data_IF_543753100291
#
_entry.id   IF_543753100291
#
_cell.length_a   1.000
_cell.length_b   1.000
_cell.length_c   1.000
_cell.angle_alpha   90.00
_cell.angle_beta   90.00
_cell.angle_gamma   90.00
#
_symmetry.space_group_name_H-M   'P 1'
#
loop_
_entity.id
_entity.type
_entity.pdbx_description
1 polymer ?
#
# COMPACT_ATOMS: atom_id res chain seq x y z
N UNK A 1 -0.25 -26.93 7.08
CA UNK A 1 -0.28 -25.76 7.88
C UNK A 1 -0.49 -25.17 6.18
N UNK A 2 -0.67 -23.56 7.08
CA UNK A 2 -0.64 -22.92 5.62
C UNK A 2 0.78 -21.83 5.98
N UNK A 3 1.94 -22.08 4.96
CA UNK A 3 3.06 -20.96 5.09
C UNK A 3 2.90 -19.40 5.03
N UNK A 4 4.18 -18.91 6.25
CA UNK A 4 3.53 -17.68 6.32
C UNK A 4 3.57 -16.97 5.45
N UNK A 5 4.78 -17.30 4.39
CA UNK A 5 5.23 -16.00 3.54
C UNK A 5 3.67 -15.93 2.23
N UNK A 6 3.23 -15.29 2.62
CA UNK A 6 2.53 -15.17 1.04
C UNK A 6 3.20 -14.01 0.01
N UNK A 7 2.80 -14.70 -0.91
CA UNK A 7 3.64 -13.84 -1.94
C UNK A 7 1.88 -12.89 -3.08
N UNK A 8 2.32 -11.85 -2.92
CA UNK A 8 1.31 -11.19 -3.61
C UNK A 8 2.05 -11.17 -4.88
N UNK A 9 0.95 -11.41 -6.45
CA UNK A 9 0.88 -11.63 -7.76
C UNK A 9 -0.66 -11.18 -7.89
N UNK A 10 -0.14 -11.33 -9.13
CA UNK A 10 -1.64 -10.80 -10.19
C UNK A 10 -1.70 -12.13 -11.20
N UNK A 11 -3.34 -12.74 -10.84
CA UNK A 11 -3.77 -13.41 -11.77
C UNK A 11 -4.85 -13.05 -12.16
N UNK A 12 -4.99 -13.55 -13.58
CA UNK A 12 -6.01 -12.40 -14.63
C UNK A 12 -6.54 -11.09 -14.53
N UNK A 13 -5.48 -10.41 -14.24
CA UNK A 13 -5.94 -9.13 -13.96
C UNK A 13 -6.32 -8.93 -12.51
N UNK A 14 -6.39 -9.99 -11.62
CA UNK A 14 -6.70 -9.86 -10.02
C UNK A 14 -5.82 -9.69 -9.02
N UNK A 15 -5.55 -8.47 -8.51
CA UNK A 15 -4.37 -8.70 -7.42
C UNK A 15 -4.82 -9.38 -6.19
N UNK A 16 -4.01 -10.43 -5.83
CA UNK A 16 -4.32 -11.68 -5.17
C UNK A 16 -2.96 -12.17 -3.98
N UNK A 17 -2.95 -12.53 -3.16
CA UNK A 17 -1.57 -13.11 -2.19
C UNK A 17 -1.96 -14.48 -2.18
N UNK A 18 -1.04 -15.58 -2.81
CA UNK A 18 -1.11 -16.89 -2.47
C UNK A 18 -0.14 -17.28 -1.76
N UNK A 19 -0.42 -18.73 -1.37
CA UNK A 19 0.77 -19.31 -0.64
C UNK A 19 0.36 -20.72 -0.51
N UNK A 20 1.15 -21.62 -0.82
CA UNK A 20 0.70 -23.38 -1.35
C UNK A 20 0.30 -23.64 0.43
N UNK A 21 -0.21 -24.92 0.64
CA UNK A 21 -0.37 -25.62 1.96
C UNK A 21 0.82 -26.29 2.20
N UNK A 22 1.36 -26.21 3.19
CA UNK A 22 2.34 -27.14 3.82
C UNK A 22 2.36 -28.22 4.58
N UNK A 23 3.13 -29.13 4.52
CA UNK A 23 2.88 -30.21 5.50
C UNK A 23 3.35 -29.83 6.88
N UNK A 24 2.30 -30.54 8.14
CA UNK A 24 2.14 -30.01 9.09
C UNK A 24 3.72 -30.59 10.00
N UNK A 25 4.26 -31.28 9.70
CA UNK A 25 5.17 -32.38 10.43
C UNK A 25 5.36 -34.01 9.28
N UNK A 26 7.02 -34.40 9.91
CA UNK A 26 7.45 -35.32 8.85
C UNK A 26 6.57 -36.22 8.69
N UNK A 27 5.18 -37.02 9.91
CA UNK A 27 4.53 -38.08 9.49
C UNK A 27 3.42 -37.48 8.42
N UNK A 28 2.63 -36.71 8.74
CA UNK A 28 2.25 -35.79 7.34
C UNK A 28 3.11 -35.71 6.26
N UNK A 29 4.27 -35.80 5.73
CA UNK A 29 4.64 -35.60 4.60
C UNK A 29 4.70 -36.83 4.35
N UNK A 30 5.34 -37.93 4.99
CA UNK A 30 5.67 -39.58 4.33
C UNK A 30 4.12 -39.73 4.17
N UNK A 31 3.25 -39.56 4.93
CA UNK A 31 1.62 -40.11 4.26
C UNK A 31 1.02 -39.22 3.06
N UNK A 32 1.76 -38.13 2.42
CA UNK A 32 0.74 -37.48 1.35
C UNK A 32 2.00 -36.88 0.20
N UNK A 33 3.57 -37.43 0.84
CA UNK A 33 4.50 -37.10 -0.43
C UNK A 33 4.44 -37.58 -1.55
N UNK A 34 3.66 -38.84 -1.75
CA UNK A 34 3.30 -39.35 -2.99
C UNK A 34 2.60 -38.47 -4.18
N UNK A 35 1.42 -37.87 -3.56
CA UNK A 35 0.64 -36.95 -3.90
C UNK A 35 0.23 -35.47 -4.43
N UNK A 36 1.70 -35.32 -3.12
CA UNK A 36 1.94 -34.18 -3.26
C UNK A 36 0.84 -32.66 -2.53
N UNK A 37 0.96 -31.79 -2.62
CA UNK A 37 0.39 -30.63 -2.15
C UNK A 37 -1.11 -30.32 -3.58
N UNK A 38 -1.85 -30.70 -2.98
CA UNK A 38 -3.07 -30.34 -4.42
C UNK A 38 -3.62 -29.10 -4.26
N UNK A 39 -3.54 -28.52 -3.10
CA UNK A 39 -4.24 -26.60 -2.94
C UNK A 39 -2.92 -25.46 -2.45
N UNK A 40 -3.87 -24.15 -2.86
CA UNK A 40 -3.03 -23.35 -2.32
C UNK A 40 -4.01 -22.38 -1.73
N UNK A 41 -3.83 -21.43 -0.66
CA UNK A 41 -4.66 -20.13 -0.43
C UNK A 41 -4.49 -19.16 -1.39
N UNK A 42 -5.76 -18.70 -1.92
CA UNK A 42 -5.69 -17.17 -2.72
C UNK A 42 -6.38 -16.51 -2.10
N UNK A 43 -5.91 -15.40 -1.76
CA UNK A 43 -6.79 -14.26 -0.67
C UNK A 43 -6.85 -12.95 -1.47
N UNK A 44 -8.50 -12.69 -1.68
CA UNK A 44 -8.21 -11.16 -2.64
C UNK A 44 -7.95 -9.95 -1.65
N UNK A 45 -7.42 -9.17 -2.78
CA UNK A 45 -6.60 -7.90 -2.06
C UNK A 45 -7.65 -6.80 -2.07
N UNK A 46 -8.42 -6.89 -2.55
CA UNK A 46 -10.19 -5.72 -2.47
C UNK A 46 -10.80 -6.53 -1.44
N UNK A 47 -11.76 -7.44 -1.70
CA UNK A 47 -12.26 -8.24 -0.28
C UNK A 47 -11.77 -8.40 0.76
N UNK A 48 -10.12 -9.34 0.83
CA UNK A 48 -9.63 -10.11 1.86
C UNK A 48 -10.26 -11.36 2.13
N UNK A 49 -11.33 -11.46 0.69
CA UNK A 49 -11.49 -12.81 1.18
C UNK A 49 -10.64 -13.90 1.08
N UNK A 50 -10.76 -14.94 2.04
CA UNK A 50 -9.95 -15.86 1.28
C UNK A 50 -10.40 -17.40 0.96
N UNK A 51 -10.01 -17.68 -0.05
CA UNK A 51 -10.25 -19.40 -1.06
C UNK A 51 -9.19 -20.13 -1.02
N UNK A 52 -9.55 -21.56 -0.45
CA UNK A 52 -8.95 -22.97 -0.87
C UNK A 52 -8.91 -23.20 -2.27
N UNK A 53 -7.82 -22.92 -3.18
CA UNK A 53 -8.03 -23.24 -4.44
C UNK A 53 -7.69 -24.80 -4.94
N UNK A 54 -8.06 -25.20 -5.41
CA UNK A 54 -7.29 -26.40 -6.10
C UNK A 54 -6.28 -26.25 -7.15
N UNK A 55 -4.70 -26.76 -7.55
CA UNK A 55 -4.22 -26.69 -8.72
C UNK A 55 -4.32 -28.06 -9.65
N UNK A 56 -4.00 -26.95 -10.75
CA UNK A 56 -4.20 -28.44 -11.88
C UNK A 56 -3.74 -29.44 -11.89
N UNK A 57 -2.12 -29.34 -11.19
CA UNK A 57 -1.10 -30.61 -10.61
C UNK A 57 -0.85 -30.23 -9.19
N UNK A 58 -0.81 -30.72 -8.77
CA UNK A 58 -0.48 -30.93 -7.20
C UNK A 58 1.31 -30.73 -7.15
N UNK A 59 1.97 -30.22 -6.12
CA UNK A 59 2.95 -29.55 -5.74
C UNK A 59 3.76 -30.89 -5.29
N UNK A 60 5.05 -31.52 -5.54
CA UNK A 60 5.93 -32.44 -5.35
C UNK A 60 7.09 -31.77 -5.04
N UNK A 61 7.34 -30.55 -5.69
CA UNK A 61 8.43 -29.80 -5.10
C UNK A 61 8.23 -28.64 -4.31
N UNK A 62 7.97 -28.69 -2.86
CA UNK A 62 7.84 -27.35 -2.09
C UNK A 62 9.05 -26.99 -0.99
N UNK A 63 8.71 -25.52 -0.45
CA UNK A 63 9.66 -25.01 0.44
C UNK A 63 9.36 -26.26 1.64
N UNK A 64 8.06 -26.81 1.66
CA UNK A 64 8.23 -27.84 3.19
C UNK A 64 8.32 -29.31 2.55
N UNK A 65 8.71 -29.91 1.63
CA UNK A 65 8.83 -31.15 1.36
C UNK A 65 10.37 -31.08 1.65
N UNK A 66 11.06 -32.45 1.85
CA UNK A 66 12.14 -32.92 2.53
C UNK A 66 12.93 -33.13 1.48
N UNK A 67 14.37 -33.72 1.73
CA UNK A 67 15.44 -34.13 1.20
C UNK A 67 15.42 -33.37 -0.56
N UNK A 68 15.22 -34.43 -1.76
CA UNK A 68 15.81 -33.22 -3.02
C UNK A 68 14.40 -33.13 -3.56
N UNK A 69 13.24 -33.31 -3.04
CA UNK A 69 12.51 -32.22 -3.58
C UNK A 69 12.25 -30.86 -2.94
N UNK A 70 13.26 -30.77 -1.42
CA UNK A 70 12.32 -29.70 -1.36
C UNK A 70 13.31 -28.39 -2.03
N UNK A 71 12.41 -27.25 -2.34
CA UNK A 71 12.65 -26.41 -3.87
C UNK A 71 14.03 -26.07 -3.41
N UNK A 72 14.68 -25.19 -2.32
CA UNK A 72 16.12 -24.46 -2.46
C UNK A 72 16.81 -25.72 -2.79
N UNK A 73 17.09 -26.67 -2.12
CA UNK A 73 17.96 -27.83 -2.63
C UNK A 73 17.62 -28.48 -3.90
N UNK A 74 16.91 -28.66 -4.21
CA UNK A 74 16.41 -29.05 -5.66
C UNK A 74 17.10 -28.20 -6.74
N UNK A 75 16.80 -26.88 -6.45
CA UNK A 75 17.45 -25.53 -7.35
C UNK A 75 18.97 -25.11 -7.36
N UNK A 76 19.52 -25.73 -5.89
CA UNK A 76 20.36 -25.49 -5.28
C UNK A 76 21.59 -26.93 -6.50
N UNK A 77 21.08 -27.73 -6.16
CA UNK A 77 22.06 -29.02 -7.30
C UNK A 77 21.73 -29.15 -8.95
N UNK A 78 20.43 -28.07 -9.01
CA UNK A 78 20.11 -28.26 -10.62
C UNK A 78 21.29 -26.81 -11.47
N UNK A 79 21.27 -26.03 -10.49
CA UNK A 79 22.22 -24.66 -10.90
C UNK A 79 23.33 -24.30 -9.93
N UNK A 80 24.40 -25.49 -10.04
CA UNK A 80 25.26 -25.17 -8.79
C UNK A 80 26.20 -24.08 -8.86
N UNK A 81 26.56 -23.15 -9.73
CA UNK A 81 27.47 -21.91 -9.58
C UNK A 81 26.68 -20.56 -9.94
N UNK A 82 24.87 -20.87 -9.84
CA UNK A 82 24.44 -19.53 -9.71
C UNK A 82 24.24 -19.05 -8.07
N UNK A 83 24.31 -17.64 -7.97
CA UNK A 83 24.01 -17.39 -6.46
C UNK A 83 22.13 -17.14 -6.68
N UNK A 84 21.84 -17.30 -5.49
CA UNK A 84 20.24 -17.50 -5.27
C UNK A 84 19.89 -16.14 -4.86
N UNK A 85 18.71 -15.62 -4.76
CA UNK A 85 18.09 -14.35 -3.76
C UNK A 85 17.28 -15.21 -3.44
N UNK A 86 15.43 -14.50 -3.56
CA UNK A 86 14.86 -14.86 -2.72
C UNK A 86 14.08 -15.64 -3.76
N UNK A 87 13.28 -16.70 -3.15
CA UNK A 87 11.91 -18.13 -3.68
C UNK A 87 10.73 -17.96 -3.63
N UNK A 88 10.04 -17.14 -4.62
CA UNK A 88 8.95 -17.04 -4.07
C UNK A 88 7.59 -18.35 -4.99
N UNK A 89 6.61 -18.17 -4.29
CA UNK A 89 5.65 -19.21 -5.06
C UNK A 89 4.63 -18.08 -5.90
N UNK A 90 4.78 -18.46 -7.15
CA UNK A 90 3.19 -17.95 -8.00
C UNK A 90 2.66 -18.83 -8.72
N UNK A 91 1.42 -18.48 -8.87
CA UNK A 91 0.80 -19.19 -10.24
C UNK A 91 0.50 -18.95 -11.13
N UNK A 92 0.50 -19.31 -11.91
CA UNK A 92 0.42 -19.04 -13.19
C UNK A 92 -1.38 -18.70 -13.86
N UNK A 93 -1.89 -17.96 -14.89
CA UNK A 93 -3.23 -17.63 -15.26
C UNK A 93 -3.85 -19.42 -15.47
N UNK A 94 -3.45 -20.27 -15.59
CA UNK A 94 -3.49 -21.66 -16.04
C UNK A 94 -3.59 -22.28 -14.82
N UNK A 95 -3.18 -21.78 -13.42
CA UNK A 95 -3.50 -22.24 -12.67
C UNK A 95 -2.21 -23.54 -11.83
N UNK A 96 -1.35 -23.50 -12.85
CA UNK A 96 0.07 -24.26 -12.55
C UNK A 96 0.86 -23.53 -11.28
N UNK A 97 1.34 -24.43 -10.51
CA UNK A 97 2.18 -23.80 -9.43
C UNK A 97 3.62 -23.38 -9.47
N UNK A 98 4.11 -22.33 -9.49
CA UNK A 98 5.58 -22.33 -9.93
C UNK A 98 6.75 -21.68 -8.62
N UNK A 99 8.01 -22.11 -8.25
CA UNK A 99 8.53 -21.51 -7.54
C UNK A 99 9.29 -20.48 -8.56
N UNK A 100 9.77 -19.38 -8.44
CA UNK A 100 10.41 -18.25 -9.18
C UNK A 100 11.21 -18.14 -7.73
N UNK A 101 12.96 -18.61 -8.26
CA UNK A 101 13.66 -18.13 -7.80
C UNK A 101 14.91 -16.87 -8.33
N UNK A 102 15.14 -15.69 -7.97
CA UNK A 102 15.76 -14.76 -8.16
C UNK A 102 17.56 -15.38 -8.86
N UNK A 103 18.22 -15.14 -9.28
CA UNK A 103 19.50 -15.40 -9.81
C UNK A 103 20.02 -13.98 -9.70
N UNK A 104 21.26 -13.69 -8.52
CA UNK A 104 22.20 -12.66 -8.12
C UNK A 104 23.02 -12.86 -9.04
N UNK A 105 23.52 -11.80 -9.23
CA UNK A 105 25.17 -11.02 -9.42
C UNK A 105 25.54 -10.09 -8.53
N UNK A 106 27.18 -9.74 -8.74
CA UNK A 106 27.92 -8.51 -8.09
C UNK A 106 28.21 -8.42 -9.35
N UNK A 107 27.81 -6.64 -9.18
CA UNK A 107 28.20 -5.90 -10.38
C UNK A 107 29.26 -5.06 -9.90
N UNK A 108 30.09 -4.88 -8.42
CA UNK A 108 31.34 -4.29 -7.79
C UNK A 108 32.45 -5.29 -7.10
N UNK A 109 33.13 -5.84 -8.03
CA UNK A 109 34.13 -6.41 -7.38
C UNK A 109 33.70 -7.80 -7.01
N UNK A 110 34.00 -8.78 -6.73
CA UNK A 110 33.31 -10.23 -5.97
C UNK A 110 32.70 -9.55 -4.92
N UNK A 111 32.68 -9.05 -4.36
CA UNK A 111 31.77 -8.78 -3.03
C UNK A 111 30.35 -7.76 -3.27
N UNK A 112 30.59 -6.93 -4.08
CA UNK A 112 29.50 -5.85 -3.68
C UNK A 112 28.84 -5.17 -5.69
N UNK A 113 27.90 -4.57 -4.98
CA UNK A 113 26.67 -4.34 -6.08
C UNK A 113 25.80 -5.69 -6.36
N UNK A 114 25.41 -6.37 -5.47
CA UNK A 114 24.59 -7.22 -5.24
C UNK A 114 23.43 -6.46 -6.43
N UNK A 115 22.51 -7.47 -7.38
CA UNK A 115 22.44 -7.11 -8.62
C UNK A 115 21.35 -8.87 -9.03
N UNK A 116 19.91 -8.32 -9.32
CA UNK A 116 19.48 -9.65 -10.46
C UNK A 116 19.60 -9.76 -11.76
N UNK A 117 20.29 -10.83 -12.36
CA UNK A 117 20.78 -10.96 -13.38
C UNK A 117 19.77 -12.08 -14.42
N UNK A 118 18.66 -12.67 -13.12
CA UNK A 118 17.67 -13.91 -14.24
C UNK A 118 17.02 -14.05 -13.25
N UNK A 119 16.06 -15.04 -13.67
CA UNK A 119 15.02 -15.89 -12.29
C UNK A 119 15.68 -17.18 -13.14
N UNK A 120 15.27 -18.11 -11.83
CA UNK A 120 14.90 -19.42 -12.37
C UNK A 120 13.45 -19.95 -11.95
N UNK A 121 12.52 -20.30 -13.01
CA UNK A 121 11.25 -20.33 -12.37
C UNK A 121 11.49 -22.41 -12.74
N UNK A 122 10.93 -22.52 -11.63
CA UNK A 122 10.82 -24.45 -11.46
C UNK A 122 8.85 -24.63 -11.34
N UNK A 123 8.65 -25.50 -12.00
CA UNK A 123 7.06 -26.07 -12.02
C UNK A 123 7.09 -27.05 -10.69
N UNK A 124 6.26 -26.55 -9.86
CA UNK A 124 6.20 -27.46 -8.27
C UNK A 124 6.00 -28.61 -8.94
N UNK A 125 5.07 -29.44 -9.73
CA UNK A 125 4.65 -30.59 -9.85
C UNK A 125 5.75 -31.45 -10.38
N UNK A 126 6.48 -30.95 -11.65
CA UNK A 126 7.17 -32.02 -12.54
C UNK A 126 8.80 -31.48 -11.55
N UNK A 127 9.00 -30.51 -10.99
CA UNK A 127 10.73 -30.08 -11.24
C UNK A 127 11.14 -29.61 -11.93
N UNK A 128 10.86 -29.41 -13.05
CA UNK A 128 11.31 -28.84 -14.57
C UNK A 128 11.74 -27.52 -14.04
N UNK A 129 13.32 -27.25 -13.80
CA UNK A 129 13.81 -25.96 -13.83
C UNK A 129 14.24 -25.42 -14.67
N UNK A 130 13.88 -24.03 -15.00
CA UNK A 130 14.28 -23.51 -16.44
C UNK A 130 15.21 -22.17 -16.00
N UNK A 131 16.32 -21.55 -16.52
CA UNK A 131 16.68 -20.39 -16.04
C UNK A 131 16.60 -19.44 -17.28
N UNK A 132 16.33 -18.36 -16.88
CA UNK A 132 15.75 -17.48 -17.82
C UNK A 132 16.43 -15.90 -17.83
N UNK A 133 17.43 -15.21 -18.79
CA UNK A 133 17.88 -13.90 -18.65
C UNK A 133 16.64 -13.06 -18.18
N UNK A 134 16.83 -12.26 -17.44
CA UNK A 134 15.77 -10.66 -17.48
C UNK A 134 15.25 -10.51 -18.41
N UNK A 135 15.33 -10.50 -19.83
CA UNK A 135 14.37 -10.06 -21.01
C UNK A 135 13.75 -11.14 -21.54
N UNK A 136 14.02 -12.36 -21.31
CA UNK A 136 13.15 -13.56 -21.53
C UNK A 136 12.35 -14.13 -20.17
N UNK A 137 12.01 -13.74 -19.27
CA UNK A 137 11.49 -14.16 -17.94
C UNK A 137 10.35 -14.24 -18.40
N UNK A 138 9.05 -15.17 -18.59
CA UNK A 138 7.90 -14.72 -18.80
C UNK A 138 6.93 -14.11 -17.94
N UNK A 139 5.99 -13.42 -18.92
CA UNK A 139 5.27 -12.09 -18.64
C UNK A 139 4.15 -12.21 -16.95
N UNK A 140 3.98 -13.72 -17.02
CA UNK A 140 2.90 -13.91 -15.79
C UNK A 140 4.10 -14.07 -14.63
N UNK A 141 5.04 -13.77 -14.67
CA UNK A 141 6.00 -14.04 -13.40
C UNK A 141 6.72 -12.54 -12.41
N UNK A 142 5.62 -12.25 -11.89
CA UNK A 142 5.41 -10.89 -11.03
C UNK A 142 6.55 -10.43 -10.26
N UNK A 143 7.23 -11.18 -9.60
CA UNK A 143 8.35 -11.38 -8.78
C UNK A 143 10.12 -12.10 -8.83
N UNK A 144 10.68 -11.13 -9.95
CA UNK A 144 12.04 -11.52 -9.68
C UNK A 144 12.90 -10.45 -8.89
N UNK A 145 12.58 -9.60 -8.68
CA UNK A 145 13.70 -8.87 -8.27
C UNK A 145 13.03 -8.95 -6.69
N UNK A 146 13.73 -9.52 -5.16
CA UNK A 146 13.74 -8.94 -4.11
C UNK A 146 13.63 -7.81 -3.44
N UNK A 147 12.39 -7.85 -2.68
CA UNK A 147 12.03 -6.28 -2.09
C UNK A 147 13.15 -5.64 -1.43
N UNK A 148 14.11 -6.65 -0.26
CA UNK A 148 14.98 -6.27 0.78
C UNK A 148 16.18 -5.93 -0.79
N UNK A 149 16.22 -6.28 -1.24
CA UNK A 149 17.76 -5.72 -2.01
C UNK A 149 17.14 -4.52 -3.08
N UNK A 150 15.89 -4.49 -3.58
CA UNK A 150 15.17 -3.04 -4.27
C UNK A 150 15.76 -2.08 -2.79
N UNK A 151 15.14 -2.36 -1.54
CA UNK A 151 15.21 -1.69 -0.85
C UNK A 151 16.54 -0.89 -0.65
N UNK A 152 17.95 -1.89 -0.28
CA UNK A 152 19.05 -1.62 -0.23
C UNK A 152 19.72 -0.54 -1.13
N UNK A 153 19.25 -0.98 -2.63
CA UNK A 153 19.80 -0.06 -3.88
C UNK A 153 18.91 1.18 -3.87
N UNK A 154 17.86 1.56 -3.36
CA UNK A 154 17.61 2.89 -3.19
C UNK A 154 18.12 3.32 -2.21
N UNK A 155 18.88 2.61 -1.13
CA UNK A 155 19.57 3.13 -0.08
C UNK A 155 20.75 3.66 -0.23
N UNK A 156 21.51 3.08 -0.98
CA UNK A 156 22.84 3.21 -1.94
C UNK A 156 22.70 4.17 -2.76
N UNK A 157 22.02 4.83 -3.74
CA UNK A 157 21.50 5.72 -4.51
C UNK A 157 21.01 6.75 -3.39
N UNK A 158 19.99 6.99 -2.59
CA UNK A 158 20.06 7.98 -1.73
C UNK A 158 21.16 8.22 -0.94
N UNK A 159 22.29 7.53 -0.54
CA UNK A 159 23.50 7.70 0.50
C UNK A 159 24.40 8.17 -0.41
N UNK A 160 24.92 7.96 -1.45
CA UNK A 160 25.53 8.27 -2.24
C UNK A 160 25.12 9.19 -3.52
N UNK A 161 24.49 9.71 -3.81
CA UNK A 161 24.15 10.71 -4.51
C UNK A 161 25.07 11.83 -5.03
N UNK A 162 25.43 12.29 -3.87
CA UNK A 162 26.29 13.31 -4.06
C UNK A 162 27.62 13.10 -4.30
N UNK A 163 28.30 11.72 -3.93
CA UNK A 163 29.61 10.99 -3.75
C UNK A 163 29.84 10.42 -2.20
N UNK A 164 30.97 9.50 -2.52
CA UNK A 164 31.36 8.65 -1.17
C UNK A 164 31.93 9.61 -0.24
N UNK A 165 32.40 10.53 -0.16
CA UNK A 165 32.90 11.69 0.75
C UNK A 165 31.93 12.52 1.26
N UNK A 166 30.89 12.78 0.24
CA UNK A 166 29.78 13.32 1.25
C UNK A 166 28.91 12.30 2.21
N UNK A 167 28.74 11.25 1.82
CA UNK A 167 27.92 10.49 2.68
C UNK A 167 28.38 10.49 3.84
N UNK A 168 30.31 10.38 3.91
CA UNK A 168 30.38 9.90 5.46
C UNK A 168 30.59 11.50 5.81
N UNK A 169 31.24 12.70 5.44
CA UNK A 169 31.50 13.70 5.82
C UNK A 169 30.28 14.65 5.67
N UNK A 170 30.24 15.17 4.80
CA UNK A 170 29.35 16.11 4.40
C UNK A 170 27.58 15.77 5.14
N UNK A 171 27.20 14.69 4.20
CA UNK A 171 25.79 13.98 5.02
C UNK A 171 24.81 15.49 3.86
N UNK A 172 25.17 16.25 3.02
CA UNK A 172 24.41 16.96 2.23
C UNK A 172 23.11 16.07 1.42
N UNK A 173 22.13 16.49 1.14
CA UNK A 173 21.04 15.35 0.15
C UNK A 173 21.56 14.06 -0.05
N UNK A 174 21.31 13.49 1.48
CA UNK A 174 21.63 11.93 1.52
C UNK A 174 20.51 11.77 2.03
N UNK A 175 19.89 10.66 1.28
CA UNK A 175 18.39 10.33 1.91
C UNK A 175 18.41 8.46 2.12
N UNK A 176 17.50 8.04 2.64
CA UNK A 176 17.16 6.51 2.92
C UNK A 176 15.92 6.06 2.51
N UNK A 177 15.27 5.08 2.43
CA UNK A 177 13.86 4.51 2.42
C UNK A 177 13.53 4.81 3.60
N UNK A 178 12.32 4.78 4.06
CA UNK A 178 11.69 4.75 5.26
C UNK A 178 11.56 2.98 5.57
N UNK A 179 11.30 2.58 6.95
CA UNK A 179 11.29 1.01 7.35
C UNK A 179 10.35 0.45 6.65
N UNK A 180 10.58 -0.45 5.87
CA UNK A 180 9.24 -1.00 5.14
C UNK A 180 8.93 -0.72 4.02
N UNK A 181 7.79 -1.39 3.37
CA UNK A 181 7.21 -1.46 2.26
C UNK A 181 6.39 -2.01 1.82
N UNK A 182 5.30 -1.93 0.89
CA UNK A 182 4.16 -2.49 0.78
C UNK A 182 4.20 -3.18 -1.43
N UNK A 183 3.27 -3.76 -1.39
CA UNK A 183 3.33 -4.56 -3.12
C UNK A 183 1.70 -3.49 -3.11
N UNK A 184 1.97 -3.04 -4.54
CA UNK A 184 0.71 -1.64 -4.86
C UNK A 184 0.74 -2.63 -6.55
N UNK A 185 -0.48 -3.41 -7.11
CA UNK A 185 -0.39 -3.36 -8.18
C UNK A 185 -0.99 -3.26 -8.86
N UNK A 186 -0.37 -2.65 -10.27
CA UNK A 186 -0.35 -1.63 -11.49
C UNK A 186 -0.30 -1.90 -12.47
N UNK A 187 -1.49 -1.71 -13.79
CA UNK A 187 -1.10 -2.37 -14.93
C UNK A 187 -0.60 -3.55 -15.69
N UNK A 188 -1.29 -5.07 -14.57
CA UNK A 188 -0.66 -6.25 -14.20
C UNK A 188 0.57 -6.94 -13.84
N UNK A 189 1.32 -5.39 -13.60
CA UNK A 189 2.44 -5.47 -12.73
C UNK A 189 2.35 -5.60 -11.30
N UNK A 190 3.36 -6.37 -10.22
CA UNK A 190 3.18 -5.95 -8.90
C UNK A 190 4.62 -4.95 -8.28
N UNK A 191 4.21 -3.98 -8.25
CA UNK A 191 5.09 -2.94 -7.80
C UNK A 191 5.45 -2.90 -6.35
N UNK A 192 7.15 -2.63 -5.92
CA UNK A 192 7.59 -2.19 -4.48
C UNK A 192 6.99 -0.89 -4.03
N UNK A 193 6.72 -0.39 -3.18
CA UNK A 193 5.85 0.86 -3.03
C UNK A 193 6.84 0.93 -0.95
N UNK A 194 7.54 2.27 -1.10
CA UNK A 194 8.27 2.47 0.10
C UNK A 194 8.75 4.07 0.26
N UNK A 195 7.97 4.53 1.33
CA UNK A 195 8.72 6.13 1.45
C UNK A 195 10.46 6.12 1.02
N UNK A 196 10.70 7.80 0.94
CA UNK A 196 12.26 8.68 1.43
C UNK A 196 12.30 9.64 2.19
N UNK A 197 13.22 9.57 3.16
CA UNK A 197 13.09 10.63 4.47
C UNK A 197 14.39 11.24 3.86
N UNK A 198 15.54 11.83 4.47
CA UNK A 198 16.57 12.59 4.91
C UNK A 198 17.11 11.95 6.36
N UNK A 199 18.21 11.79 5.95
CA UNK A 199 19.16 11.33 7.18
C UNK A 199 19.24 12.61 8.31
N UNK A 200 19.31 13.92 7.87
CA UNK A 200 19.48 15.16 8.50
C UNK A 200 19.22 15.68 9.74
N UNK A 201 17.76 15.23 9.82
CA UNK A 201 16.46 16.11 11.02
C UNK A 201 15.28 16.88 10.32
N UNK A 202 14.38 16.80 9.47
CA UNK A 202 13.15 16.33 9.39
C UNK A 202 13.05 15.34 8.87
N UNK A 203 12.03 14.65 9.51
CA UNK A 203 11.11 13.59 9.61
C UNK A 203 9.71 13.42 8.65
N UNK A 204 10.37 14.48 7.54
CA UNK A 204 9.29 14.51 6.40
C UNK A 204 10.02 14.00 5.35
N UNK A 205 9.05 12.40 4.31
CA UNK A 205 9.09 11.91 3.52
C UNK A 205 9.13 12.82 2.28
N UNK A 206 10.37 12.91 1.32
CA UNK A 206 10.84 13.46 0.33
C UNK A 206 9.51 13.13 -1.03
N UNK A 207 9.15 11.61 -0.53
CA UNK A 207 8.30 11.48 -1.65
C UNK A 207 8.73 9.25 -1.22
N UNK A 208 8.10 9.40 -2.54
CA UNK A 208 7.23 7.54 -2.78
C UNK A 208 8.29 7.24 -4.02
N UNK A 209 8.91 5.85 -4.19
CA UNK A 209 9.37 5.02 -4.92
C UNK A 209 8.74 3.89 -4.91
N UNK A 210 7.97 3.66 -6.43
CA UNK A 210 7.43 2.55 -6.67
C UNK A 210 8.67 2.11 -8.10
N UNK A 211 8.73 0.86 -7.45
CA UNK A 211 10.02 -0.27 -8.10
C UNK A 211 8.96 -1.46 -9.26
N UNK A 212 9.24 -1.71 -10.26
CA UNK A 212 8.24 -2.57 -10.55
C UNK A 212 9.26 -4.15 -10.46
N UNK A 213 8.45 -5.36 -10.12
CA UNK A 213 9.14 -5.91 -9.10
C UNK A 213 9.60 -7.36 -10.20
N UNK A 214 9.37 -7.11 -11.12
CA UNK A 214 9.69 -8.62 -12.71
C UNK A 214 10.68 -7.42 -13.28
N UNK A 215 10.63 -5.90 -13.92
CA UNK A 215 11.65 -5.27 -14.47
C UNK A 215 12.65 -4.43 -14.28
N UNK A 216 12.17 -4.19 -12.73
CA UNK A 216 13.10 -2.92 -12.28
C UNK A 216 12.98 -1.37 -12.38
N UNK A 217 11.85 -0.75 -13.16
CA UNK A 217 11.73 0.22 -13.44
C UNK A 217 10.96 0.70 -12.56
N UNK A 218 11.71 1.98 -12.31
CA UNK A 218 11.76 2.94 -11.26
C UNK A 218 10.70 4.66 -11.54
N UNK A 219 9.70 4.71 -10.50
CA UNK A 219 9.28 6.09 -10.71
C UNK A 219 9.28 6.50 -8.89
N UNK A 220 9.76 8.02 -8.91
CA UNK A 220 9.78 8.47 -7.92
C UNK A 220 8.33 10.11 -7.95
N UNK A 221 7.53 9.88 -7.00
CA UNK A 221 6.96 10.89 -6.64
C UNK A 221 7.19 11.91 -5.70
N UNK A 222 7.85 13.28 -5.69
CA UNK A 222 8.29 13.93 -4.77
C UNK A 222 6.31 14.67 -3.75
N UNK A 223 6.50 13.89 -2.48
CA UNK A 223 5.73 14.53 -1.85
C UNK A 223 5.90 14.71 -0.93
N UNK A 224 5.77 16.03 -0.04
CA UNK A 224 6.33 16.87 0.79
C UNK A 224 5.00 15.77 2.02
N UNK A 225 5.40 14.69 2.67
CA UNK A 225 4.45 13.93 3.76
C UNK A 225 4.91 13.67 5.08
N UNK A 226 4.25 13.23 5.67
CA UNK A 226 4.59 12.56 7.07
C UNK A 226 5.28 10.96 6.47
N UNK A 227 6.01 11.02 7.25
CA UNK A 227 6.53 9.71 7.07
C UNK A 227 5.47 8.33 7.77
N UNK A 228 6.13 7.56 7.07
CA UNK A 228 4.38 5.77 7.28
C UNK A 228 4.10 6.23 8.53
N UNK A 229 5.45 5.66 9.41
CA UNK A 229 5.75 5.55 10.83
C UNK A 229 4.96 6.66 11.94
N UNK A 230 5.35 7.99 11.38
CA UNK A 230 4.19 8.77 11.80
C UNK A 230 2.83 8.41 11.50
N UNK A 231 2.65 8.55 10.28
CA UNK A 231 1.28 7.67 10.26
C UNK A 231 0.60 6.84 10.96
N UNK A 232 1.19 5.55 11.04
CA UNK A 232 1.08 4.41 12.07
C UNK A 232 0.52 5.29 13.65
N UNK A 233 1.42 5.99 14.01
CA UNK A 233 1.42 6.15 15.57
C UNK A 233 0.24 7.44 15.40
N UNK A 234 0.05 7.91 14.56
CA UNK A 234 -1.12 9.01 14.74
C UNK A 234 -2.38 8.30 15.15
N UNK A 235 -2.58 7.26 14.05
CA UNK A 235 -3.89 6.22 13.66
C UNK A 235 -4.00 5.58 14.77
N UNK A 236 -2.87 4.58 15.64
CA UNK A 236 -2.83 4.06 16.68
C UNK A 236 -3.15 5.12 18.27
N UNK A 237 -2.61 6.11 17.62
CA UNK A 237 -2.98 7.21 18.87
C UNK A 237 -4.64 7.51 19.01
N UNK A 238 -5.46 7.62 18.08
CA UNK A 238 -6.70 7.88 18.09
C UNK A 238 -7.57 6.96 18.90
N UNK A 239 -6.63 5.40 18.94
CA UNK A 239 -7.55 4.32 19.30
C UNK A 239 -7.28 3.38 20.30
N UNK A 240 -6.06 4.10 21.48
CA UNK A 240 -5.53 3.29 22.12
C UNK A 240 -6.12 2.75 23.22
N UNK A 241 -7.13 3.00 22.82
CA UNK A 241 -7.73 2.00 24.46
C UNK A 241 -7.93 0.72 23.40
N UNK A 242 -8.17 0.25 22.30
CA UNK A 242 -8.60 -0.97 21.58
C UNK A 242 -6.63 -1.78 21.46
N UNK A 243 -5.93 -1.35 21.84
CA UNK A 243 -4.65 -1.75 21.86
C UNK A 243 -4.45 -2.33 20.67
N UNK A 244 -5.21 -1.54 19.21
CA UNK A 244 -5.07 -2.27 17.74
C UNK A 244 -3.85 -2.07 17.18
N UNK A 245 -2.82 -2.74 16.66
CA UNK A 245 -1.44 -2.64 16.15
C UNK A 245 -2.04 -2.14 14.69
N UNK A 246 -1.13 -0.79 14.43
CA UNK A 246 -1.28 -0.10 12.92
C UNK A 246 0.04 -1.44 11.91
N UNK A 247 -1.17 -1.12 10.84
CA UNK A 247 -0.16 -1.91 9.32
C UNK A 247 0.70 -0.92 8.80
N UNK A 248 1.79 -1.59 8.14
CA UNK A 248 2.30 -0.74 6.98
C UNK A 248 1.40 0.37 6.15
N UNK A 249 1.16 1.09 5.80
CA UNK A 249 0.29 2.05 5.21
C UNK A 249 0.16 1.95 4.05
N UNK A 250 -0.59 1.74 2.92
CA UNK A 250 -0.91 1.90 1.84
C UNK A 250 -1.40 3.48 1.36
N UNK A 251 -0.25 4.04 0.46
CA UNK A 251 -0.96 5.42 -0.04
C UNK A 251 -2.05 4.98 -1.70
N UNK A 252 -2.89 6.57 -1.03
CA UNK A 252 -3.78 6.58 -1.80
C UNK A 252 -4.53 7.96 -2.42
N UNK A 253 -4.31 8.22 -3.29
CA UNK A 253 -4.79 9.67 -4.03
C UNK A 253 -6.32 9.23 -3.69
N UNK A 254 -6.95 10.28 -2.46
CA UNK A 254 -8.18 10.71 -1.89
C UNK A 254 -8.49 12.42 -2.46
N UNK A 255 -9.13 12.36 -3.93
CA UNK A 255 -9.30 13.96 -4.18
C UNK A 255 -8.62 14.27 -3.98
N UNK A 256 -7.26 14.10 -4.58
CA UNK A 256 -5.80 14.74 -5.19
C UNK A 256 -4.93 15.08 -4.05
N UNK A 257 -5.11 14.35 -2.66
CA UNK A 257 -4.58 14.77 -1.68
C UNK A 257 -4.26 12.97 -1.58
N UNK A 258 -2.75 13.05 -1.29
CA UNK A 258 -2.23 11.42 -0.67
C UNK A 258 -2.58 11.49 0.18
N UNK A 259 -3.05 10.29 0.37
CA UNK A 259 -3.54 10.03 2.08
C UNK A 259 -3.34 8.38 2.55
N UNK A 260 -2.79 7.79 3.71
CA UNK A 260 -2.23 7.10 3.88
C UNK A 260 -3.55 5.80 5.10
N UNK A 261 -4.02 4.83 3.47
CA UNK A 261 -5.19 3.49 4.51
C UNK A 261 -3.93 2.92 5.38
N UNK A 262 -4.37 2.64 6.34
CA UNK A 262 -3.87 2.14 7.65
C UNK A 262 -5.08 1.24 7.97
N UNK A 263 -4.85 -0.49 8.24
CA UNK A 263 -5.43 -1.46 8.86
C UNK A 263 -4.61 -1.17 10.10
N UNK A 264 -6.39 -1.61 11.31
CA UNK A 264 -5.95 -1.37 12.62
C UNK A 264 -6.10 -3.19 13.09
N UNK A 265 -5.01 -3.64 13.28
CA UNK A 265 -5.43 -5.18 13.84
C UNK A 265 -5.29 -5.58 15.59
N UNK A 266 -6.35 -5.97 15.28
CA UNK A 266 -6.47 -6.91 16.87
C UNK A 266 -4.96 -7.86 17.58
N UNK A 267 -5.08 -8.33 18.79
CA UNK A 267 -3.85 -9.07 19.12
C UNK A 267 -4.00 -10.72 18.63
N UNK A 268 -5.36 -11.15 17.64
CA UNK A 268 -5.45 -12.30 17.05
C UNK A 268 -4.33 -11.49 15.54
N UNK A 269 -4.34 -10.37 15.07
CA UNK A 269 -3.84 -9.94 14.13
C UNK A 269 -4.74 -10.10 12.65
N UNK A 270 -5.90 -9.88 12.83
CA UNK A 270 -7.10 -9.69 12.31
C UNK A 270 -7.53 -7.65 11.97
N UNK A 271 -7.51 -7.76 10.88
CA UNK A 271 -7.78 -6.50 11.02
C UNK A 271 -9.04 -6.02 11.07
N UNK A 272 -9.62 -5.11 12.04
CA UNK A 272 -10.88 -4.81 12.87
C UNK A 272 -11.28 -3.65 12.41
N UNK A 273 -10.14 -2.72 11.98
CA UNK A 273 -10.99 -1.16 11.54
C UNK A 273 -9.54 -0.73 10.61
N UNK A 274 -9.80 0.55 9.86
CA UNK A 274 -9.30 1.40 8.87
C UNK A 274 -9.14 2.47 9.71
N UNK A 275 -7.90 3.14 9.06
CA UNK A 275 -7.79 4.86 9.35
C UNK A 275 -6.96 5.16 7.94
N UNK A 276 -7.99 6.95 7.74
CA UNK A 276 -6.95 7.17 6.60
C UNK A 276 -6.49 8.28 7.27
N UNK A 277 -5.07 8.87 6.89
CA UNK A 277 -4.01 9.96 7.88
C UNK A 277 -3.82 10.25 6.43
N UNK A 278 -4.09 12.07 6.39
CA UNK A 278 -3.53 12.74 5.21
C UNK A 278 -1.98 12.78 5.63
N UNK A 279 -1.52 12.57 4.40
CA UNK A 279 0.13 12.53 4.68
C UNK A 279 0.75 13.40 4.60
N UNK A 280 -0.04 14.89 4.73
CA UNK A 280 0.74 16.56 4.77
C UNK A 280 -0.01 16.83 5.57
N UNK A 281 -0.72 16.39 6.15
CA UNK A 281 -1.17 16.97 7.94
C UNK A 281 -1.65 15.08 8.40
N UNK A 282 -0.66 14.55 8.89
CA UNK A 282 -0.55 13.37 9.43
C UNK A 282 -1.54 13.52 10.76
N UNK A 283 -1.82 14.79 11.47
CA UNK A 283 -2.99 14.86 12.64
C UNK A 283 -4.17 14.62 11.98
N UNK A 284 -4.44 15.27 10.91
CA UNK A 284 -6.06 14.45 10.37
C UNK A 284 -5.72 13.09 9.78
N UNK A 285 -6.77 12.36 11.22
CA UNK A 285 -7.27 10.92 10.99
C UNK A 285 -8.26 10.51 11.36
N UNK A 286 -8.81 9.82 10.11
CA UNK A 286 -10.50 9.31 10.62
C UNK A 286 -10.28 7.78 10.74
N UNK A 287 -10.85 7.22 11.71
CA UNK A 287 -10.63 5.61 12.50
C UNK A 287 -12.40 5.26 11.76
N UNK A 288 -12.41 3.97 11.13
CA UNK A 288 -13.72 3.81 11.04
C UNK A 288 -13.85 1.61 11.23
N UNK A 289 -14.74 1.41 11.11
CA UNK A 289 -14.64 -0.31 10.63
C UNK A 289 -14.98 -1.22 9.24
N UNK A 290 -15.29 0.37 8.13
CA UNK A 290 -14.94 -0.08 6.69
C UNK A 290 -13.99 0.94 6.12
N UNK A 291 -13.28 0.31 5.11
CA UNK A 291 -12.23 1.01 4.40
C UNK A 291 -13.84 2.26 3.31
N UNK A 292 -14.95 2.12 2.88
CA UNK A 292 -16.21 2.84 2.63
C UNK A 292 -15.91 3.80 3.81
N UNK A 293 -16.63 3.39 4.68
CA UNK A 293 -17.04 4.36 5.67
C UNK A 293 -15.66 5.51 6.09
N UNK A 294 -14.73 5.01 5.69
CA UNK A 294 -12.89 6.24 6.17
C UNK A 294 -13.26 7.07 5.36
N UNK A 295 -13.40 6.71 3.94
CA UNK A 295 -13.05 7.08 2.62
C UNK A 295 -14.25 8.40 3.06
N UNK A 296 -15.51 8.17 3.53
CA UNK A 296 -16.99 8.66 2.73
C UNK A 296 -16.32 9.90 4.29
N UNK A 297 -15.80 9.67 5.27
CA UNK A 297 -15.96 10.35 6.43
C UNK A 297 -14.56 11.46 6.09
N UNK A 298 -13.56 10.79 5.73
CA UNK A 298 -12.51 12.05 4.82
C UNK A 298 -12.98 12.70 3.68
N UNK A 299 -13.63 12.32 3.17
CA UNK A 299 -14.26 13.35 2.39
C UNK A 299 -14.96 14.61 2.67
N UNK A 300 -15.94 14.21 3.63
CA UNK A 300 -16.35 15.04 4.62
C UNK A 300 -16.02 16.04 5.26
N UNK A 301 -14.83 15.37 5.60
CA UNK A 301 -14.08 16.11 6.70
C UNK A 301 -13.05 17.43 6.28
N UNK A 302 -12.16 15.89 4.90
CA UNK A 302 -11.57 17.21 4.20
C UNK A 302 -12.20 18.55 3.21
N UNK A 303 -13.28 18.37 3.01
CA UNK A 303 -14.29 18.81 2.14
C UNK A 303 -13.86 20.60 3.23
N UNK A 304 -13.67 20.97 4.03
CA UNK A 304 -13.32 22.33 4.22
C UNK A 304 -12.38 22.56 3.59
N UNK A 305 -11.77 22.22 2.51
CA UNK A 305 -11.04 22.65 1.88
C UNK A 305 -10.79 24.26 1.49
N UNK A 306 -10.09 24.90 2.07
CA UNK A 306 -10.38 26.45 2.55
C UNK A 306 -10.22 27.25 0.90
N UNK A 307 -9.65 26.15 -0.11
CA UNK A 307 -9.35 26.65 -1.46
C UNK A 307 -10.79 26.37 -2.60
N UNK A 308 -10.64 27.01 -3.61
CA UNK A 308 -11.92 26.98 -4.68
C UNK A 308 -11.34 25.55 -5.44
N UNK A 309 -12.14 24.72 -5.71
CA UNK A 309 -11.96 23.83 -7.06
C UNK A 309 -12.67 24.68 -8.23
N UNK A 310 -12.35 23.58 -9.34
CA UNK A 310 -12.21 24.59 -10.49
C UNK A 310 -13.59 24.74 -11.11
N UNK A 311 -14.77 24.08 -10.71
CA UNK A 311 -15.87 24.36 -10.09
C UNK A 311 -16.95 25.30 -9.16
N UNK A 312 -16.08 25.77 -8.70
CA UNK A 312 -16.18 26.82 -7.59
C UNK A 312 -17.20 27.78 -8.03
N UNK A 313 -18.88 28.14 -7.53
CA UNK A 313 -19.42 28.84 -7.93
C UNK A 313 -20.10 29.97 -6.71
N UNK A 314 -20.83 30.67 -7.34
CA UNK A 314 -21.48 31.70 -6.32
C UNK A 314 -23.41 31.43 -6.23
N UNK A 315 -23.80 31.24 -4.88
CA UNK A 315 -25.06 30.99 -5.10
C UNK A 315 -25.85 31.93 -4.08
N UNK A 316 -26.89 32.09 -4.61
CA UNK A 316 -27.85 32.61 -3.32
C UNK A 316 -28.82 32.10 -2.95
N UNK A 317 -28.52 31.83 -1.67
CA UNK A 317 -29.52 30.88 -0.75
C UNK A 317 -31.09 31.97 -0.17
N UNK A 318 -32.01 31.39 0.53
CA UNK A 318 -32.92 31.59 1.06
C UNK A 318 -32.75 30.52 2.54
N UNK A 319 -32.10 30.75 3.20
CA UNK A 319 -32.01 29.94 5.07
C UNK A 319 -33.31 29.72 5.27
N UNK A 320 -33.28 27.99 5.07
CA UNK A 320 -34.66 27.18 5.30
C UNK A 320 -33.89 26.97 7.20
N UNK A 321 -33.00 26.34 7.35
CA UNK A 321 -32.51 26.07 8.86
C UNK A 321 -30.95 26.34 9.21
N UNK A 322 -30.83 26.46 10.18
CA UNK A 322 -29.44 26.59 10.15
C UNK A 322 -29.15 25.73 11.83
N UNK A 323 -28.34 24.70 11.51
CA UNK A 323 -27.43 24.02 12.68
C UNK A 323 -26.11 24.26 12.94
N UNK A 324 -25.61 24.06 14.14
CA UNK A 324 -24.15 24.07 14.06
C UNK A 324 -23.32 23.05 15.24
N UNK A 325 -22.75 21.96 14.30
CA UNK A 325 -21.69 21.30 15.55
C UNK A 325 -20.70 21.23 15.75
N UNK A 326 -19.79 21.41 16.68
CA UNK A 326 -18.86 21.20 17.41
C UNK A 326 -17.98 19.61 17.11
N UNK A 327 -17.18 19.56 16.02
CA UNK A 327 -16.52 18.50 15.71
C UNK A 327 -14.81 18.99 15.68
N UNK A 328 -14.21 18.12 16.43
CA UNK A 328 -12.67 18.29 16.90
C UNK A 328 -12.33 19.99 16.87
N UNK A 329 -13.40 20.66 17.76
CA UNK A 329 -12.83 22.22 18.37
C UNK A 329 -13.41 23.12 17.09
N UNK A 330 -13.63 22.69 15.86
CA UNK A 330 -14.09 23.40 14.77
C UNK A 330 -15.74 23.31 14.59
N UNK A 331 -15.99 24.44 14.70
CA UNK A 331 -17.76 24.82 14.63
C UNK A 331 -17.74 24.82 13.29
N UNK A 332 -18.81 23.54 12.45
CA UNK A 332 -19.62 23.40 11.36
C UNK A 332 -20.81 23.87 11.42
N UNK A 333 -21.22 24.60 10.59
CA UNK A 333 -22.80 25.03 10.38
C UNK A 333 -23.13 24.54 9.11
N UNK A 334 -24.20 23.89 8.91
CA UNK A 334 -25.20 23.39 8.49
C UNK A 334 -26.36 23.94 7.66
N UNK A 335 -26.67 24.34 6.65
CA UNK A 335 -27.45 25.12 5.96
C UNK A 335 -28.62 24.22 5.42
N UNK A 336 -29.44 24.46 5.53
CA UNK A 336 -30.89 24.09 4.59
C UNK A 336 -31.43 25.26 3.61
N UNK A 337 -31.53 25.40 2.45
CA UNK A 337 -32.06 26.55 1.75
C UNK A 337 -33.38 26.06 0.95
N UNK A 338 -34.46 26.70 1.42
CA UNK A 338 -35.72 26.68 1.11
C UNK A 338 -36.41 25.99 -0.59
N UNK A 339 -35.49 26.14 -1.69
CA UNK A 339 -35.46 25.58 -3.12
C UNK A 339 -34.59 24.94 -3.39
N UNK A 340 -33.27 24.22 -2.10
CA UNK A 340 -32.60 23.37 -3.07
C UNK A 340 -32.47 22.03 -2.00
N UNK A 341 -32.59 21.05 -2.78
CA UNK A 341 -31.89 19.82 -1.70
C UNK A 341 -31.16 19.38 -1.66
N UNK A 342 -29.80 20.90 -2.04
CA UNK A 342 -28.26 20.48 -1.25
C UNK A 342 -28.28 21.02 -0.18
N UNK A 343 -27.20 19.95 1.08
CA UNK A 343 -26.66 20.79 2.17
C UNK A 343 -25.91 21.40 1.90
N UNK A 344 -25.87 22.73 2.59
CA UNK A 344 -24.82 24.07 2.79
C UNK A 344 -24.25 23.62 3.84
N UNK A 345 -22.38 23.92 3.77
CA UNK A 345 -21.75 23.17 4.65
C UNK A 345 -20.77 24.23 4.67
N UNK A 346 -20.33 24.78 6.19
CA UNK A 346 -19.29 25.75 6.31
C UNK A 346 -18.67 25.96 7.52
N UNK A 347 -17.31 26.02 7.16
CA UNK A 347 -16.76 26.25 8.85
C UNK A 347 -17.05 27.90 9.87
N UNK A 348 -16.97 27.90 11.04
CA UNK A 348 -16.88 29.69 11.61
C UNK A 348 -16.07 30.03 10.88
N UNK A 349 -15.10 29.39 11.08
CA UNK A 349 -13.96 30.43 10.12
C UNK A 349 -14.01 30.93 9.13
N UNK A 350 -14.34 30.11 8.05
CA UNK A 350 -14.70 30.28 6.57
C UNK A 350 -15.86 31.52 6.57
N UNK A 351 -17.17 31.36 7.69
CA UNK A 351 -18.37 32.17 7.20
C UNK A 351 -18.26 33.28 8.08
N UNK A 352 -17.26 33.63 8.90
CA UNK A 352 -17.10 34.27 10.28
C UNK A 352 -17.67 34.62 11.10
N UNK A 353 -18.20 35.75 11.84
CA UNK A 353 -18.97 36.20 12.61
C UNK A 353 -19.97 36.74 12.43
N UNK A 354 -21.02 36.76 11.18
CA UNK A 354 -22.13 37.25 10.55
C UNK A 354 -22.80 35.63 10.33
N UNK A 355 -23.23 34.62 10.12
CA UNK A 355 -23.28 33.31 9.90
C UNK A 355 -24.32 33.06 11.92
N UNK A 356 -23.46 33.48 12.88
CA UNK A 356 -23.92 33.45 14.47
C UNK A 356 -24.95 33.88 14.40
N UNK A 357 -25.69 35.17 13.61
CA UNK A 357 -26.99 36.01 14.03
C UNK A 357 -27.58 35.29 12.82
N UNK A 358 -27.54 34.69 11.82
CA UNK A 358 -28.50 34.42 10.66
C UNK A 358 -29.52 33.75 10.91
N UNK A 359 -30.80 33.21 10.89
CA UNK A 359 -32.45 32.70 10.96
C UNK A 359 -32.36 32.19 9.83
N UNK A 360 -33.84 31.44 10.36
CA UNK A 360 -34.61 30.93 8.83
C UNK A 360 -35.08 32.25 8.42
N UNK A 361 -35.32 32.34 7.02
CA UNK A 361 -35.83 33.37 6.01
C UNK A 361 -34.52 34.65 5.89
N UNK A 362 -33.24 34.29 5.89
CA UNK A 362 -32.46 35.57 6.15
C UNK A 362 -31.61 34.49 4.31
N UNK A 363 -31.67 35.86 3.67
CA UNK A 363 -30.58 35.82 2.34
C UNK A 363 -29.03 35.40 2.70
N UNK A 364 -28.69 34.39 1.95
CA UNK A 364 -27.18 34.74 1.54
C UNK A 364 -26.74 34.32 0.54
N UNK A 365 -25.50 35.34 0.06
CA UNK A 365 -24.84 35.18 -0.81
C UNK A 365 -23.78 34.45 -0.39
N UNK A 366 -23.36 32.66 -1.15
CA UNK A 366 -22.33 31.84 -0.85
C UNK A 366 -20.83 31.76 -2.00
N UNK A 367 -20.74 31.64 -1.75
CA UNK A 367 -19.30 31.33 -2.42
C UNK A 367 -18.45 29.64 -2.08
N UNK A 368 -18.74 28.80 -3.01
CA UNK A 368 -17.99 27.75 -2.41
C UNK A 368 -18.01 26.05 -3.49
N UNK A 369 -17.62 25.15 -3.11
CA UNK A 369 -17.47 24.14 -3.91
C UNK A 369 -18.64 23.00 -4.17
N UNK A 370 -19.68 23.12 -5.29
CA UNK A 370 -20.10 21.76 -5.54
C UNK A 370 -19.92 21.02 -5.32
N UNK A 371 -21.09 20.18 -4.49
CA UNK A 371 -20.99 18.65 -4.12
C UNK A 371 -22.50 17.91 -4.84
N UNK A 372 -21.95 16.11 -5.14
CA UNK A 372 -23.29 15.83 -5.46
C UNK A 372 -24.42 16.17 -4.84
N UNK A 373 -24.47 15.95 -3.65
CA UNK A 373 -25.54 16.28 -2.27
C UNK A 373 -25.12 17.51 -1.35
N UNK A 374 -24.46 18.21 -1.32
CA UNK A 374 -23.58 19.03 -0.28
C UNK A 374 -22.93 20.21 -1.46
N UNK A 375 -23.00 21.73 -0.66
CA UNK A 375 -21.99 23.02 -1.46
C UNK A 375 -21.47 23.08 0.28
N UNK A 376 -20.36 22.95 -0.20
CA UNK A 376 -19.15 23.55 0.49
C UNK A 376 -18.68 25.28 0.60
N UNK A 377 -19.51 25.93 1.84
CA UNK A 377 -19.10 27.13 1.88
C UNK A 377 -17.32 27.75 1.99
N UNK A 378 -16.94 28.28 1.22
CA UNK A 378 -15.38 29.02 1.50
C UNK A 378 -15.44 30.21 2.11
N UNK A 379 -16.74 31.13 1.45
CA UNK A 379 -17.37 32.48 2.25
C UNK A 379 -18.24 32.99 1.91
N UNK A 380 -18.79 34.12 2.83
CA UNK A 380 -20.14 34.33 2.74
C UNK A 380 -19.97 36.03 1.66
N UNK A 381 -19.98 36.55 0.66
CA UNK A 381 -20.31 37.67 0.10
C UNK A 381 -21.37 38.67 0.40
N UNK A 382 -20.60 39.88 0.65
CA UNK A 382 -21.79 40.96 0.45
C UNK A 382 -22.24 41.42 -0.61
#
# INVERSE_FOLDING_TARGET
MINSNYTQINVNNVPVRVTPLAYSDIIKYFINAKNGIPYYVRVDMATQDADLVKLVNPLKYSKSDILMRDIERHVRFKHPTKMFGETNFEVDDEGNGYYVTSVLTKRIGIFGGIDVKGAIVTNGASGESNYYDLENVPNWVDRVYPAELLMAQLDYRGMYSDGFFNSIIGQRNVTQTTRGYNYVPLDDDIYMFTGVTSIRSDASNLGFYFVNMRTKESKFFSVPSADEYSAMNSAAGQIQEKNYTPTFPVLLNVKDRPTYLIGLKDASGLAKMFALVDAENYQQVIVGNTVQEVIAQFNVRTDTSNQPGADANERTIVVEEIESVVIDGNTLYFIRAKDDDLIYVGTAKNLGSSIVFKKAGDTLKVFGNPLELQFDILEIRE
#
